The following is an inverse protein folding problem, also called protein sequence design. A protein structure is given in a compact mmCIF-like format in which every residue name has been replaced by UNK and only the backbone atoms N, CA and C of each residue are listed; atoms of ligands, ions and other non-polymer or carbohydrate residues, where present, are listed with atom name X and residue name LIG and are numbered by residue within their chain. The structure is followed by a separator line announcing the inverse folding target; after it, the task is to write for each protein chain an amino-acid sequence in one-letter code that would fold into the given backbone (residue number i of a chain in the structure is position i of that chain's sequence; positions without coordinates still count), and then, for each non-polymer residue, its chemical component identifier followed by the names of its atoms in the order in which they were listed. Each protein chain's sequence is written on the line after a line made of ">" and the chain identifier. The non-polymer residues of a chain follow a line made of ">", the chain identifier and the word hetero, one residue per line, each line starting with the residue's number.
data_IF_560242008457
#
_entry.id   IF_560242008457
#
_cell.length_a   1.000
_cell.length_b   1.000
_cell.length_c   1.000
_cell.angle_alpha   90.00
_cell.angle_beta   90.00
_cell.angle_gamma   90.00
#
_symmetry.space_group_name_H-M   'P 1'
#
loop_
_entity.id
_entity.type
_entity.pdbx_description
1 polymer ?
#
# COMPACT_ATOMS: atom_id res chain seq x y z
N UNK A 1 -26.44 -8.74 -30.73
CA UNK A 1 -25.29 -8.79 -30.11
C UNK A 1 -25.82 -8.89 -28.82
N UNK A 2 -25.55 -10.36 -27.71
CA UNK A 2 -26.42 -10.12 -26.52
C UNK A 2 -24.96 -9.31 -25.73
N UNK A 3 -25.64 -7.99 -25.23
CA UNK A 3 -25.32 -7.38 -24.06
C UNK A 3 -25.45 -8.68 -22.83
N UNK A 4 -24.45 -8.94 -21.76
CA UNK A 4 -24.52 -9.79 -20.89
C UNK A 4 -24.62 -8.29 -20.04
N UNK A 5 -25.57 -8.03 -19.50
CA UNK A 5 -26.16 -7.40 -18.33
C UNK A 5 -25.11 -7.51 -17.08
N UNK A 6 -24.22 -6.39 -17.12
CA UNK A 6 -23.48 -6.33 -16.07
C UNK A 6 -24.28 -6.66 -14.77
N UNK A 7 -24.27 -7.53 -14.26
CA UNK A 7 -25.09 -8.02 -12.68
C UNK A 7 -24.27 -7.13 -11.68
N UNK A 8 -24.88 -5.90 -11.19
CA UNK A 8 -24.41 -5.11 -10.24
C UNK A 8 -24.56 -5.97 -8.78
N UNK A 9 -23.49 -6.84 -8.86
CA UNK A 9 -23.19 -6.84 -7.81
C UNK A 9 -23.24 -5.81 -5.92
N UNK A 10 -24.48 -5.65 -5.95
CA UNK A 10 -25.04 -4.67 -4.47
C UNK A 10 -24.21 -5.66 -3.15
N UNK A 11 -22.75 -5.70 -3.46
CA UNK A 11 -22.48 -5.50 -2.12
C UNK A 11 -23.42 -5.11 -0.84
N UNK A 12 -23.40 -5.62 0.30
CA UNK A 12 -23.36 -4.89 1.53
C UNK A 12 -22.38 -4.81 1.84
N UNK A 13 -21.75 -3.20 1.51
CA UNK A 13 -20.67 -3.07 2.65
C UNK A 13 -20.17 -3.51 3.63
N UNK A 14 -19.30 -4.24 4.17
CA UNK A 14 -19.19 -4.90 6.01
C UNK A 14 -19.40 -3.24 7.00
N UNK A 15 -20.13 -3.65 8.22
CA UNK A 15 -20.19 -2.41 8.94
C UNK A 15 -18.89 -1.75 9.64
N UNK A 16 -17.53 -1.60 8.51
CA UNK A 16 -16.19 -1.38 9.03
C UNK A 16 -15.51 -0.64 8.33
N UNK A 17 -16.30 0.26 6.88
CA UNK A 17 -15.80 1.26 5.95
C UNK A 17 -15.76 2.51 6.59
N UNK A 18 -14.69 2.87 6.16
CA UNK A 18 -13.99 4.29 6.85
C UNK A 18 -13.86 4.70 5.71
N UNK A 19 -14.57 5.99 5.87
CA UNK A 19 -13.91 7.05 4.59
C UNK A 19 -12.76 7.43 4.78
N UNK A 20 -11.89 7.73 3.97
CA UNK A 20 -10.67 8.17 4.14
C UNK A 20 -10.41 9.74 3.96
N UNK A 21 -9.76 10.24 5.25
CA UNK A 21 -9.81 11.40 5.09
C UNK A 21 -8.12 12.39 4.59
N UNK A 22 -8.41 13.52 4.38
CA UNK A 22 -6.85 13.97 3.81
C UNK A 22 -7.02 14.54 2.28
N UNK A 23 -6.42 15.55 2.06
CA UNK A 23 -6.30 16.32 0.59
C UNK A 23 -5.58 15.38 -0.19
N UNK A 24 -4.55 14.52 -0.03
CA UNK A 24 -3.74 13.48 -1.09
C UNK A 24 -3.84 12.20 -0.32
N UNK A 25 -2.96 11.49 -1.17
CA UNK A 25 -2.81 10.05 -0.51
C UNK A 25 -2.17 10.37 0.53
N UNK A 26 -1.18 10.78 0.85
CA UNK A 26 -0.53 10.65 1.96
C UNK A 26 -1.02 11.52 3.33
N UNK A 27 -1.66 12.02 3.21
CA UNK A 27 -2.76 12.78 4.22
C UNK A 27 -3.91 11.69 4.60
N UNK A 28 -4.31 11.02 3.82
CA UNK A 28 -5.41 9.83 3.66
C UNK A 28 -4.44 8.64 4.48
N UNK A 29 -3.50 7.95 4.17
CA UNK A 29 -2.82 6.93 4.81
C UNK A 29 -2.07 7.62 6.28
N UNK A 30 -1.61 8.97 6.47
CA UNK A 30 -1.48 9.45 7.42
C UNK A 30 -2.38 9.24 8.88
N UNK A 31 -3.89 9.80 8.34
CA UNK A 31 -4.83 10.43 9.03
C UNK A 31 -4.81 8.32 9.52
N UNK A 32 -5.24 7.90 8.93
CA UNK A 32 -5.27 6.57 9.36
C UNK A 32 -4.37 6.19 10.54
N UNK A 33 -2.96 5.89 10.05
CA UNK A 33 -1.75 6.14 10.71
C UNK A 33 -2.21 6.17 12.31
N UNK A 34 -2.50 7.35 12.41
CA UNK A 34 -2.45 8.12 13.47
C UNK A 34 -4.17 8.20 14.32
N UNK A 35 -4.98 6.78 14.19
CA UNK A 35 -5.97 6.60 14.49
C UNK A 35 -6.19 5.33 15.10
N UNK A 36 -5.16 4.67 14.29
CA UNK A 36 -5.09 3.06 14.40
C UNK A 36 -3.66 2.86 16.06
N UNK A 37 -3.91 2.29 16.87
CA UNK A 37 -2.94 1.78 17.85
C UNK A 37 -2.32 0.17 17.25
N UNK A 38 -1.30 0.52 17.81
CA UNK A 38 -0.23 -0.96 17.43
C UNK A 38 0.35 -1.01 15.89
N UNK A 39 1.31 -1.86 15.44
CA UNK A 39 1.86 -1.83 14.56
C UNK A 39 0.25 -1.95 13.33
N UNK A 40 0.74 -1.05 11.94
CA UNK A 40 -0.34 -1.06 10.93
C UNK A 40 -0.03 -0.88 9.52
N UNK A 41 -0.57 -1.78 8.85
CA UNK A 41 -0.15 -1.46 7.70
C UNK A 41 -1.13 -1.20 6.37
N UNK A 42 -1.13 -0.65 5.35
CA UNK A 42 -2.13 -0.24 4.05
C UNK A 42 -1.98 -0.88 2.58
N UNK A 43 -2.34 -1.27 2.34
CA UNK A 43 -2.05 -1.94 1.16
C UNK A 43 -3.00 -1.42 -0.29
N UNK A 44 -2.45 -1.58 -1.28
CA UNK A 44 -3.80 -1.55 -2.83
C UNK A 44 -4.69 -2.81 -2.68
N UNK A 45 -5.62 -2.41 -3.29
CA UNK A 45 -6.27 -3.69 -3.48
C UNK A 45 -6.47 -4.28 -5.16
N UNK A 46 -5.59 -3.81 -5.96
CA UNK A 46 -5.24 -4.05 -7.35
C UNK A 46 -4.07 -5.11 -7.00
N UNK A 47 -3.52 -5.69 -5.79
CA UNK A 47 -2.14 -6.48 -5.99
C UNK A 47 -3.00 -8.10 -6.13
N UNK A 48 -3.50 -8.73 -6.97
CA UNK A 48 -4.48 -10.18 -6.94
C UNK A 48 -2.72 -11.55 -6.67
N UNK A 49 -1.40 -10.84 -6.51
CA UNK A 49 -0.93 -12.33 -6.49
C UNK A 49 -0.20 -12.09 -4.87
N UNK A 50 -1.12 -11.15 -4.18
CA UNK A 50 -0.65 -11.05 -2.41
C UNK A 50 -1.11 -12.21 -1.88
N UNK A 51 -0.84 -12.83 -1.13
CA UNK A 51 -0.98 -13.74 0.04
C UNK A 51 -0.65 -13.62 2.02
N UNK A 52 -0.85 -14.73 2.15
CA UNK A 52 -0.88 -14.48 3.85
C UNK A 52 0.37 -14.14 4.14
N UNK A 53 1.41 -14.80 3.79
CA UNK A 53 2.54 -15.12 3.88
C UNK A 53 3.56 -13.17 4.05
N UNK A 54 2.83 -13.20 2.54
CA UNK A 54 3.67 -11.70 2.41
C UNK A 54 3.39 -10.57 3.54
N UNK A 55 1.24 -10.94 3.85
CA UNK A 55 1.35 -10.12 5.04
C UNK A 55 1.84 -10.10 6.30
N UNK A 56 2.14 -11.44 6.59
CA UNK A 56 3.12 -11.88 8.03
C UNK A 56 3.95 -11.23 7.62
N UNK A 57 5.17 -11.54 6.87
CA UNK A 57 6.49 -10.94 6.36
C UNK A 57 6.62 -9.52 6.60
N UNK A 58 5.68 -9.23 6.88
CA UNK A 58 5.69 -7.29 6.92
C UNK A 58 5.38 -6.99 8.04
N UNK A 59 4.49 -7.82 8.70
CA UNK A 59 4.95 -7.65 10.32
C UNK A 59 5.65 -7.99 11.37
N UNK A 60 6.26 -9.22 10.59
CA UNK A 60 7.92 -9.56 11.00
C UNK A 60 8.76 -8.36 11.08
N UNK A 61 8.49 -7.64 9.78
CA UNK A 61 9.60 -7.02 9.68
C UNK A 61 9.54 -5.46 10.74
N UNK A 62 7.99 -5.19 10.77
CA UNK A 62 7.77 -4.06 11.86
C UNK A 62 8.02 -4.39 13.20
N UNK A 63 8.54 -5.56 13.53
CA UNK A 63 9.03 -6.15 14.64
C UNK A 63 10.45 -5.17 14.85
N UNK A 64 11.41 -5.33 14.25
CA UNK A 64 12.44 -4.71 14.17
C UNK A 64 12.43 -3.31 13.65
N UNK A 65 11.87 -2.92 12.77
CA UNK A 65 11.67 -1.41 11.89
C UNK A 65 11.09 -0.57 12.06
N UNK A 66 10.79 0.29 12.25
CA UNK A 66 9.85 1.87 12.02
C UNK A 66 8.84 1.39 10.94
N UNK A 67 9.47 1.16 9.38
CA UNK A 67 8.50 0.91 8.76
C UNK A 67 8.88 0.13 7.46
N UNK A 68 7.53 -0.72 7.03
CA UNK A 68 7.68 -1.31 6.00
C UNK A 68 7.32 -0.79 4.95
N UNK A 69 7.85 -1.27 3.64
CA UNK A 69 7.51 -1.07 2.20
C UNK A 69 7.32 -2.29 1.54
N UNK A 70 6.34 -2.57 0.91
CA UNK A 70 6.03 -3.33 -0.73
C UNK A 70 6.46 -2.82 -1.49
N UNK A 71 7.23 -3.25 -2.54
CA UNK A 71 7.51 -1.86 -3.90
C UNK A 71 6.74 -2.81 -4.44
N UNK A 72 6.43 -2.10 -5.60
CA UNK A 72 5.72 -2.38 -7.27
C UNK A 72 6.61 -2.17 -8.15
N UNK A 73 6.52 -2.75 -9.59
CA UNK A 73 7.74 -3.51 -10.49
C UNK A 73 7.57 -1.98 -11.54
N UNK A 74 6.54 -1.33 -10.91
CA UNK A 74 6.83 0.32 -11.71
C UNK A 74 7.60 1.57 -11.32
N UNK A 75 7.67 0.83 -9.98
CA UNK A 75 9.01 1.97 -8.75
C UNK A 75 7.66 2.48 -8.14
N UNK A 76 6.29 2.39 -7.60
CA UNK A 76 5.27 2.81 -6.71
C UNK A 76 5.88 2.14 -5.37
N UNK A 77 4.50 1.37 -4.98
CA UNK A 77 4.37 0.55 -3.34
C UNK A 77 3.23 0.29 -3.65
N UNK A 78 3.50 -1.24 -2.89
CA UNK A 78 1.61 -1.77 -2.96
C UNK A 78 1.22 -2.16 -1.15
N UNK A 79 2.61 -1.80 -0.41
CA UNK A 79 2.37 -2.05 0.73
C UNK A 79 3.29 -1.39 1.52
N UNK A 80 2.88 0.20 2.61
CA UNK A 80 3.37 0.51 3.79
C UNK A 80 2.74 0.29 4.81
N UNK A 81 3.78 0.34 6.15
CA UNK A 81 3.49 -0.42 7.48
C UNK A 81 3.88 0.58 8.04
N UNK A 82 3.68 0.52 9.46
CA UNK A 82 4.24 1.63 10.26
C UNK A 82 4.42 1.24 11.74
N UNK A 83 4.90 0.91 12.35
CA UNK A 83 5.15 0.11 13.44
C UNK A 83 5.24 1.32 15.29
N UNK A 84 4.11 0.71 16.02
CA UNK A 84 4.51 1.75 16.59
C UNK A 84 5.53 2.08 18.07
N UNK A 85 6.58 1.44 18.22
CA UNK A 85 7.66 1.55 19.22
C UNK A 85 8.19 3.15 19.25
N UNK A 86 8.11 3.84 18.04
CA UNK A 86 8.91 5.40 17.97
C UNK A 86 7.74 5.73 17.54
N UNK A 87 8.42 7.16 17.56
CA UNK A 87 8.14 8.16 16.80
C UNK A 87 8.58 8.31 15.58
N UNK A 88 7.22 8.25 14.89
CA UNK A 88 7.82 8.23 13.27
C UNK A 88 7.20 9.82 12.31
N UNK A 89 8.22 10.41 11.61
CA UNK A 89 7.91 11.50 11.10
C UNK A 89 7.33 11.47 9.92
N UNK A 90 6.53 12.47 9.69
CA UNK A 90 5.74 12.47 8.13
C UNK A 90 6.35 12.23 6.85
N UNK A 91 6.23 10.86 6.61
CA UNK A 91 7.08 10.86 5.80
C UNK A 91 6.68 10.99 4.36
N UNK A 92 5.54 11.22 4.00
CA UNK A 92 4.90 11.72 2.67
C UNK A 92 4.91 13.26 2.03
N UNK A 93 6.15 13.86 2.44
CA UNK A 93 6.34 15.07 1.87
C UNK A 93 6.77 15.37 0.62
N UNK A 94 5.84 16.01 -0.14
CA UNK A 94 6.38 16.11 -1.42
C UNK A 94 6.44 15.09 -2.68
N UNK A 95 5.86 13.78 -2.16
CA UNK A 95 5.90 12.93 -3.45
C UNK A 95 5.49 12.93 -4.33
N UNK A 96 6.10 12.71 -5.48
CA UNK A 96 5.30 12.57 -6.98
C UNK A 96 4.35 11.37 -6.89
N UNK A 97 3.33 11.57 -6.54
CA UNK A 97 2.24 10.69 -6.41
C UNK A 97 2.32 9.64 -7.95
N UNK A 98 2.13 8.79 -8.14
CA UNK A 98 1.62 8.25 -9.25
C UNK A 98 2.28 8.50 -10.46
N UNK A 99 3.85 8.24 -10.26
CA UNK A 99 5.27 8.26 -11.11
C UNK A 99 6.32 7.30 -10.69
N UNK A 100 6.85 6.86 -11.65
CA UNK A 100 7.91 6.07 -10.74
C UNK A 100 8.64 6.39 -10.05
N UNK A 101 8.57 7.89 -9.33
CA UNK A 101 9.31 8.68 -8.38
C UNK A 101 8.78 8.34 -7.14
N UNK A 102 7.54 7.67 -6.84
CA UNK A 102 6.91 7.79 -5.49
C UNK A 102 7.70 7.29 -4.78
N UNK A 103 8.23 5.91 -4.79
CA UNK A 103 8.96 4.79 -3.72
C UNK A 103 10.42 5.59 -3.48
N UNK A 104 10.87 6.53 -4.62
CA UNK A 104 12.05 7.25 -4.28
C UNK A 104 12.07 8.48 -2.89
N UNK A 105 10.90 8.89 -3.45
CA UNK A 105 10.36 10.13 -3.23
C UNK A 105 10.32 10.13 -1.32
N UNK A 106 9.54 9.04 -1.20
CA UNK A 106 9.02 8.55 0.15
C UNK A 106 10.55 7.54 1.25
N UNK A 107 11.50 6.90 0.21
CA UNK A 107 12.16 6.52 0.91
C UNK A 107 13.41 7.43 1.06
N UNK A 108 13.33 8.34 0.19
CA UNK A 108 14.39 9.51 0.62
C UNK A 108 14.36 10.69 2.07
N UNK A 109 12.73 10.46 1.94
CA UNK A 109 12.39 11.23 3.26
C UNK A 109 12.07 10.52 4.38
N UNK A 110 11.92 9.27 4.32
CA UNK A 110 12.35 7.96 5.68
C UNK A 110 13.44 8.05 6.17
N UNK A 111 14.94 8.16 5.19
CA UNK A 111 16.01 8.59 5.53
C UNK A 111 16.12 9.45 6.20
N UNK A 112 16.15 10.75 5.71
CA UNK A 112 16.32 12.17 5.68
C UNK A 112 15.32 11.89 7.53
N UNK A 113 14.16 11.54 7.76
CA UNK A 113 13.87 11.32 8.97
C UNK A 113 14.46 10.87 10.07
N UNK A 114 15.46 9.93 9.75
CA UNK A 114 15.99 9.06 10.63
C UNK A 114 15.71 7.26 11.26
N UNK A 115 14.49 7.34 10.41
CA UNK A 115 13.24 6.24 10.22
C UNK A 115 14.05 5.33 9.71
N UNK A 116 13.86 3.85 10.92
CA UNK A 116 14.34 2.67 10.39
C UNK A 116 13.14 2.33 9.07
N UNK A 117 13.62 1.16 8.12
CA UNK A 117 12.73 0.76 7.32
C UNK A 117 13.47 -0.52 6.64
N UNK A 118 12.55 -1.50 6.20
CA UNK A 118 12.83 -2.45 5.14
C UNK A 118 11.89 -3.16 3.99
N UNK A 119 12.33 -3.01 3.29
CA UNK A 119 11.66 -4.11 2.03
C UNK A 119 11.11 -5.51 2.09
N UNK A 120 9.28 -5.50 2.26
CA UNK A 120 9.19 -6.98 1.87
C UNK A 120 8.95 -7.07 0.19
N UNK A 121 8.04 -8.46 -0.05
CA UNK A 121 8.10 -9.12 -1.37
C UNK A 121 7.70 -8.02 -2.48
N UNK A 122 8.47 -7.53 -3.58
CA UNK A 122 7.95 -6.93 -4.72
C UNK A 122 7.12 -7.45 -5.37
N UNK A 123 5.60 -7.19 -5.47
CA UNK A 123 4.44 -7.59 -6.32
C UNK A 123 4.26 -6.81 -7.26
N UNK A 124 3.62 -7.17 -8.26
CA UNK A 124 2.59 -6.27 -9.24
C UNK A 124 1.69 -5.70 -8.96
N UNK A 125 1.45 -4.80 -9.49
CA UNK A 125 -0.09 -3.88 -9.95
C UNK A 125 -0.86 -4.21 -10.83
N UNK A 126 -2.18 -4.31 -10.91
CA UNK A 126 -2.83 -4.38 -12.32
C UNK A 126 -3.18 -2.78 -12.28
N UNK A 127 -2.64 -2.34 -13.21
CA UNK A 127 -2.80 -0.80 -13.93
C UNK A 127 -3.48 -0.51 -15.41
N UNK A 128 -2.59 -1.39 -15.94
CA UNK A 128 -2.82 -1.34 -17.76
C UNK A 128 -3.44 -2.93 -17.91
N UNK A 129 -4.18 -2.41 -19.56
CA UNK A 129 -4.66 -3.86 -19.61
C UNK A 129 -3.43 -5.18 -20.04
N UNK A 130 -2.24 -4.40 -20.27
CA UNK A 130 -1.41 -5.58 -20.31
C UNK A 130 -0.69 -6.19 -19.16
N UNK A 131 -1.03 -5.74 -17.67
CA UNK A 131 -0.56 -5.99 -16.73
C UNK A 131 -1.73 -7.36 -16.65
N UNK A 132 -3.03 -6.66 -17.30
CA UNK A 132 -4.41 -7.59 -16.72
C UNK A 132 -4.33 -8.95 -17.33
N UNK A 133 -3.45 -8.83 -18.92
CA UNK A 133 -3.28 -10.26 -19.94
C UNK A 133 -2.31 -11.11 -19.39
N UNK A 134 -1.31 -9.84 -18.46
CA UNK A 134 -0.08 -11.03 -17.82
C UNK A 134 -0.61 -12.04 -16.88
N UNK A 135 -1.51 -11.61 -16.18
CA UNK A 135 -1.98 -11.95 -15.25
C UNK A 135 -3.03 -13.39 -15.39
N UNK A 136 -3.66 -12.50 -16.62
CA UNK A 136 -4.62 -13.90 -17.24
C UNK A 136 -4.19 -15.29 -17.71
N UNK A 137 -2.86 -14.96 -17.89
CA UNK A 137 -1.76 -16.17 -18.19
C UNK A 137 -1.40 -17.09 -17.83
N UNK A 138 -1.46 -16.48 -16.26
CA UNK A 138 -0.71 -16.83 -14.58
C UNK A 138 -2.14 -17.72 -13.67
N UNK A 139 -3.17 -17.10 -14.11
CA UNK A 139 -4.44 -18.08 -13.22
C UNK A 139 -4.81 -19.57 -13.74
#
# INVERSE_FOLDING_TARGET
>A
MPTKKFRSYSYSFCKNVLLQKGSNLGKKIWNLKNSVRGNFIVLGSDIPFINFEDLYNAFEILKSKDIVIGPTYDNGFWLIGFSNKKSIMYPFKEIRWSTKHSLYDLVRNIEKNGNSFNYCKKLRDIDIIDDYCEYSNKV
#
